data_IF_578734648127
#
_entry.id   IF_578734648127
#
_cell.length_a   1.000
_cell.length_b   1.000
_cell.length_c   1.000
_cell.angle_alpha   90.00
_cell.angle_beta   90.00
_cell.angle_gamma   90.00
#
_symmetry.space_group_name_H-M   'P 1'
#
loop_
_entity.id
_entity.type
_entity.pdbx_description
1 polymer ?
#
# COMPACT_ATOMS: atom_id res chain seq x y z
N UNK A 1 10.29 -0.84 22.44
CA UNK A 1 11.83 -0.75 21.22
C UNK A 1 11.49 -1.25 20.06
N UNK A 2 12.70 -1.31 18.89
CA UNK A 2 12.72 -1.12 17.65
C UNK A 2 11.68 -2.66 17.44
N UNK A 3 11.88 -3.95 17.99
CA UNK A 3 11.56 -4.68 17.68
C UNK A 3 10.26 -4.95 17.61
N UNK A 4 9.08 -4.21 18.61
CA UNK A 4 7.71 -3.94 18.94
C UNK A 4 7.08 -2.79 17.42
N UNK A 5 7.97 -2.29 17.38
CA UNK A 5 7.66 -1.57 15.68
C UNK A 5 7.78 -2.36 14.30
N UNK A 6 8.36 -3.49 14.45
CA UNK A 6 8.53 -4.22 13.38
C UNK A 6 7.56 -4.88 13.12
N UNK A 7 6.67 -4.94 14.06
CA UNK A 7 5.38 -5.69 13.97
C UNK A 7 3.94 -5.66 13.41
N UNK A 8 4.11 -4.11 13.18
CA UNK A 8 3.19 -3.57 13.04
C UNK A 8 3.38 -3.15 11.48
N UNK A 9 1.74 -2.69 11.11
CA UNK A 9 1.90 -2.40 9.86
C UNK A 9 1.90 -0.42 9.82
N UNK A 10 3.46 -0.64 8.66
CA UNK A 10 3.74 0.70 9.14
C UNK A 10 5.27 0.77 9.44
N UNK A 11 5.61 -0.49 10.23
CA UNK A 11 7.13 -0.98 10.40
C UNK A 11 8.41 0.27 9.76
N UNK A 12 8.02 0.27 8.41
CA UNK A 12 9.24 0.83 8.13
C UNK A 12 9.63 2.19 8.73
N UNK A 13 8.21 2.74 8.71
CA UNK A 13 8.39 4.32 9.31
C UNK A 13 9.00 4.31 10.95
N UNK A 14 8.70 3.52 11.75
CA UNK A 14 9.21 2.75 12.80
C UNK A 14 10.54 2.25 12.85
N UNK A 15 11.35 1.47 11.80
CA UNK A 15 12.90 1.50 11.93
C UNK A 15 13.27 2.13 11.64
N UNK A 16 12.95 3.60 10.52
CA UNK A 16 13.75 4.82 10.09
C UNK A 16 14.00 5.77 11.10
N UNK A 17 12.60 5.66 11.80
CA UNK A 17 12.78 6.73 13.37
C UNK A 17 13.30 6.43 14.49
N UNK A 18 13.25 4.45 14.56
CA UNK A 18 14.65 3.77 15.54
C UNK A 18 16.05 3.95 15.18
N UNK A 19 16.35 3.80 13.78
CA UNK A 19 17.77 4.11 13.41
C UNK A 19 18.49 5.37 13.36
N UNK A 20 17.29 6.67 13.50
CA UNK A 20 17.53 7.85 13.41
C UNK A 20 18.22 8.36 15.42
N UNK A 21 17.33 7.75 15.97
CA UNK A 21 17.58 7.53 17.18
C UNK A 21 19.10 7.01 17.83
N UNK A 22 19.35 6.04 17.29
CA UNK A 22 20.20 5.32 17.73
C UNK A 22 21.65 6.11 16.78
N UNK A 23 21.37 6.61 15.51
CA UNK A 23 22.33 7.24 15.05
C UNK A 23 22.58 8.27 15.72
N UNK A 24 21.84 9.21 16.44
CA UNK A 24 21.93 11.09 16.92
C UNK A 24 22.65 10.20 18.51
N UNK A 25 22.37 9.04 19.00
CA UNK A 25 23.37 8.60 20.09
C UNK A 25 24.66 8.40 20.28
N UNK A 26 24.77 7.65 19.04
CA UNK A 26 26.71 7.66 18.56
C UNK A 26 27.17 8.97 17.90
N UNK A 27 26.12 9.57 17.57
CA UNK A 27 26.57 11.10 17.44
C UNK A 27 27.09 12.25 18.98
N UNK A 28 25.96 11.86 19.49
CA UNK A 28 26.25 11.95 20.89
C UNK A 28 27.56 11.70 21.63
N UNK A 29 27.68 10.15 21.85
CA UNK A 29 29.28 10.16 21.90
C UNK A 29 30.19 10.20 21.49
N UNK A 30 30.22 10.47 19.93
CA UNK A 30 31.51 11.18 19.23
C UNK A 30 32.33 12.30 19.70
N UNK A 31 30.76 13.51 19.75
CA UNK A 31 30.79 14.56 20.71
C UNK A 31 31.35 14.52 22.18
N UNK A 32 31.24 14.11 22.57
CA UNK A 32 31.80 13.61 23.93
C UNK A 32 33.22 13.18 24.16
N UNK A 33 33.38 12.32 23.23
CA UNK A 33 34.77 12.18 23.05
C UNK A 33 35.50 13.27 22.70
N UNK A 34 35.31 14.14 22.18
CA UNK A 34 36.32 15.26 21.73
C UNK A 34 36.22 15.58 20.22
N UNK A 35 35.63 14.86 19.26
CA UNK A 35 35.32 14.43 17.74
C UNK A 35 34.55 15.33 16.85
N UNK A 36 34.68 16.71 17.04
CA UNK A 36 33.61 17.62 16.93
C UNK A 36 33.71 17.56 15.44
N UNK A 37 34.54 17.37 14.87
CA UNK A 37 34.36 17.76 12.60
C UNK A 37 33.90 16.28 12.39
N UNK A 38 34.03 15.25 12.77
CA UNK A 38 34.08 13.60 12.50
C UNK A 38 31.81 14.16 13.06
N UNK A 39 31.60 14.50 14.15
CA UNK A 39 30.12 14.49 14.19
C UNK A 39 29.17 15.63 13.48
N UNK A 40 29.88 17.03 12.36
CA UNK A 40 29.17 17.40 11.64
C UNK A 40 29.41 16.75 11.09
N UNK A 41 30.24 16.06 10.45
CA UNK A 41 30.13 15.65 8.93
C UNK A 41 29.29 14.52 8.68
N UNK A 42 28.97 13.39 9.95
CA UNK A 42 28.01 12.38 10.56
C UNK A 42 26.53 13.36 10.43
N UNK A 43 26.57 14.33 11.15
CA UNK A 43 25.24 15.09 11.57
C UNK A 43 24.58 15.12 9.75
N UNK A 44 25.38 15.94 8.93
CA UNK A 44 25.14 16.40 8.01
C UNK A 44 25.12 15.44 6.71
N UNK A 45 25.33 14.31 6.64
CA UNK A 45 25.12 12.81 5.79
C UNK A 45 24.33 12.37 6.53
N UNK A 46 24.34 12.06 7.52
CA UNK A 46 22.57 11.44 8.11
C UNK A 46 21.21 12.28 7.49
N UNK A 47 21.13 13.79 7.85
CA UNK A 47 20.38 14.70 7.29
C UNK A 47 20.32 14.22 5.76
N UNK A 48 21.12 14.30 5.67
CA UNK A 48 20.87 14.64 3.71
C UNK A 48 20.23 12.85 3.68
N UNK A 49 20.65 11.75 3.89
CA UNK A 49 20.14 10.49 4.12
C UNK A 49 18.81 10.48 3.91
N UNK A 50 18.08 11.00 5.42
CA UNK A 50 16.86 10.97 5.96
C UNK A 50 15.73 11.85 4.86
N UNK A 51 16.15 13.13 4.57
CA UNK A 51 16.00 14.16 3.71
C UNK A 51 15.78 13.49 2.19
N UNK A 52 16.33 12.79 1.94
CA UNK A 52 16.52 11.83 0.30
C UNK A 52 15.56 10.48 0.85
N UNK A 53 15.36 9.76 1.72
CA UNK A 53 14.67 9.15 2.45
C UNK A 53 13.17 9.17 2.18
N UNK A 54 13.33 9.94 3.06
CA UNK A 54 11.59 10.84 3.15
C UNK A 54 10.66 11.68 1.53
N UNK A 55 11.29 12.03 0.81
CA UNK A 55 10.99 12.15 -0.70
C UNK A 55 10.95 11.19 -1.50
N UNK A 56 11.77 10.16 -1.14
CA UNK A 56 11.81 8.86 -2.08
C UNK A 56 9.87 8.17 -1.67
N UNK A 57 9.89 7.98 -0.30
CA UNK A 57 8.91 7.61 0.24
C UNK A 57 7.58 8.63 0.10
N UNK A 58 7.54 9.94 0.17
CA UNK A 58 6.59 10.62 -0.53
C UNK A 58 6.36 10.54 -1.97
N UNK A 59 7.02 10.01 -3.22
CA UNK A 59 6.93 10.00 -3.95
C UNK A 59 5.81 8.64 -4.42
N UNK A 60 6.74 7.71 -3.56
CA UNK A 60 5.94 6.21 -3.59
C UNK A 60 4.65 6.34 -2.99
N UNK A 61 4.44 6.86 -1.91
CA UNK A 61 3.12 6.75 -1.28
C UNK A 61 2.32 7.55 -1.18
N UNK A 62 2.69 8.69 -1.82
CA UNK A 62 1.47 9.55 -2.51
C UNK A 62 0.62 9.47 -3.12
N UNK A 63 0.87 8.59 -4.28
CA UNK A 63 0.42 8.11 -5.43
C UNK A 63 -0.21 6.99 -5.68
N UNK A 64 -0.48 6.21 -4.46
CA UNK A 64 -1.02 5.01 -4.26
C UNK A 64 -1.60 4.42 -2.89
N UNK A 65 -3.08 4.06 -2.89
CA UNK A 65 -3.93 3.92 -1.90
C UNK A 65 -4.06 2.40 -2.35
N UNK A 66 -4.31 1.73 -0.99
CA UNK A 66 -4.98 -0.10 -1.46
C UNK A 66 -6.45 0.51 -0.92
N UNK A 67 -7.42 -0.37 -1.87
CA UNK A 67 -8.52 -0.24 -1.90
C UNK A 67 -9.10 -1.89 -1.94
N UNK A 68 -9.90 -2.39 -1.47
CA UNK A 68 -10.96 -2.99 -1.54
C UNK A 68 -12.05 -3.11 -2.29
N UNK A 69 -12.34 -3.79 -3.73
CA UNK A 69 -13.58 -4.22 -4.90
C UNK A 69 -13.96 -5.06 -4.41
N UNK A 70 -15.51 -5.11 -3.71
CA UNK A 70 -16.12 -6.32 -3.71
C UNK A 70 -17.00 -6.29 -4.74
N UNK A 71 -17.23 -7.35 -5.57
CA UNK A 71 -18.09 -7.44 -6.25
C UNK A 71 -19.08 -8.63 -6.22
N UNK A 72 -20.11 -8.63 -6.38
CA UNK A 72 -21.45 -9.72 -5.87
C UNK A 72 -21.63 -10.21 -7.27
N UNK A 73 -21.29 -11.06 -8.27
CA UNK A 73 -21.44 -11.68 -9.53
C UNK A 73 -23.07 -12.45 -9.56
N UNK A 74 -24.10 -12.31 -10.23
CA UNK A 74 -25.31 -13.30 -10.32
C UNK A 74 -24.85 -14.81 -10.50
N UNK A 75 -23.84 -15.06 -10.58
CA UNK A 75 -23.34 -16.25 -11.52
C UNK A 75 -22.17 -16.79 -11.30
N UNK A 76 -21.91 -17.98 -11.16
CA UNK A 76 -20.67 -18.77 -10.76
C UNK A 76 -19.56 -18.67 -11.39
N UNK A 77 -18.39 -17.34 -11.14
CA UNK A 77 -17.60 -17.25 -11.98
C UNK A 77 -16.09 -18.12 -11.74
N UNK A 78 -15.29 -18.67 -12.93
CA UNK A 78 -14.89 -19.46 -13.09
C UNK A 78 -13.34 -18.99 -13.21
N UNK A 79 -13.22 -17.64 -13.45
CA UNK A 79 -12.06 -17.45 -14.06
C UNK A 79 -12.30 -15.66 -14.12
N UNK A 80 -11.24 -15.22 -13.57
CA UNK A 80 -11.02 -13.34 -13.51
C UNK A 80 -10.42 -12.78 -14.47
N UNK A 81 -9.92 -13.76 -15.51
CA UNK A 81 -9.05 -12.74 -16.27
C UNK A 81 -9.46 -11.80 -17.10
N UNK A 82 -10.88 -11.54 -16.69
CA UNK A 82 -11.10 -10.16 -17.42
C UNK A 82 -11.52 -9.21 -16.68
N UNK A 83 -11.31 -9.45 -15.18
CA UNK A 83 -11.16 -8.59 -14.85
C UNK A 83 -10.10 -7.54 -14.29
N UNK A 84 -8.56 -8.71 -14.54
CA UNK A 84 -7.36 -8.36 -14.24
C UNK A 84 -6.91 -7.75 -15.62
N UNK A 85 -8.06 -8.03 -17.13
CA UNK A 85 -7.83 -6.96 -18.39
C UNK A 85 -7.56 -5.46 -18.37
N UNK A 86 -8.57 -5.76 -17.07
CA UNK A 86 -9.51 -4.71 -17.19
C UNK A 86 -8.98 -3.33 -15.89
N UNK A 87 -8.28 -4.26 -15.27
CA UNK A 87 -7.32 -3.46 -13.61
C UNK A 87 -6.22 -3.03 -14.26
N UNK A 88 -5.29 -3.97 -15.39
CA UNK A 88 -4.66 -3.47 -16.31
C UNK A 88 -4.82 -2.42 -16.75
N UNK A 89 -5.78 -2.45 -17.91
CA UNK A 89 -5.92 -1.39 -18.97
C UNK A 89 -5.95 -0.05 -17.97
N UNK A 90 -6.49 0.29 -16.97
CA UNK A 90 -6.49 1.15 -16.29
C UNK A 90 -5.45 1.54 -15.25
N UNK A 91 -4.33 0.90 -15.24
CA UNK A 91 -3.25 0.98 -14.50
C UNK A 91 -3.32 0.82 -12.86
N UNK A 92 -4.24 -0.11 -13.14
CA UNK A 92 -4.34 -0.63 -11.11
C UNK A 92 -3.86 -1.85 -11.01
N UNK A 93 -3.01 -1.86 -10.45
CA UNK A 93 -2.28 -3.07 -9.68
C UNK A 93 -2.94 -4.55 -8.75
N UNK A 94 -3.46 -5.59 -9.12
CA UNK A 94 -4.33 -6.12 -8.34
C UNK A 94 -3.27 -6.67 -7.58
N UNK A 95 -3.09 -6.59 -6.42
CA UNK A 95 -2.09 -7.32 -5.01
C UNK A 95 -2.61 -8.49 -4.64
N UNK A 96 -4.22 -8.77 -4.34
CA UNK A 96 -4.56 -9.95 -3.89
C UNK A 96 -6.25 -10.26 -4.11
N UNK A 97 -6.97 -10.96 -4.91
CA UNK A 97 -7.87 -11.40 -4.71
C UNK A 97 -8.60 -12.94 -3.91
N UNK A 98 -9.76 -12.50 -3.42
CA UNK A 98 -10.34 -13.36 -2.63
C UNK A 98 -11.98 -14.06 -3.57
N UNK A 99 -11.98 -15.31 -4.05
CA UNK A 99 -13.25 -15.79 -4.60
C UNK A 99 -13.86 -16.53 -3.24
N UNK A 100 -15.21 -16.34 -3.16
CA UNK A 100 -15.91 -16.80 -2.48
C UNK A 100 -17.63 -17.25 -3.52
N UNK A 101 -18.21 -18.38 -3.36
CA UNK A 101 -18.82 -18.97 -4.05
C UNK A 101 -20.35 -19.22 -3.76
N UNK A 102 -21.31 -19.16 -3.45
CA UNK A 102 -22.41 -19.09 -2.96
C UNK A 102 -23.42 -20.23 -3.94
N UNK A 103 -23.53 -21.27 -3.89
CA UNK A 103 -23.89 -22.25 -4.85
C UNK A 103 -25.32 -22.61 -4.67
N UNK A 104 -25.56 -22.14 -3.30
CA UNK A 104 -27.22 -22.20 -3.62
C UNK A 104 -28.33 -20.78 -4.00
N UNK A 105 -27.18 -19.80 -3.90
CA UNK A 105 -27.73 -18.50 -4.19
C UNK A 105 -27.28 -18.54 -6.05
N UNK A 106 -26.08 -18.91 -6.37
CA UNK A 106 -25.71 -18.87 -7.39
C UNK A 106 -25.60 -17.59 -7.81
N UNK A 107 -24.12 -17.30 -6.78
CA UNK A 107 -23.68 -16.35 -6.92
C UNK A 107 -22.16 -16.33 -6.40
N UNK A 108 -21.13 -15.48 -7.01
CA UNK A 108 -19.63 -14.80 -6.51
C UNK A 108 -19.69 -14.23 -5.94
N UNK A 109 -18.88 -14.01 -5.39
CA UNK A 109 -18.07 -12.58 -4.43
C UNK A 109 -16.82 -12.50 -4.47
N UNK A 110 -16.63 -11.52 -5.15
CA UNK A 110 -15.24 -11.68 -5.52
C UNK A 110 -14.89 -10.45 -5.08
N UNK A 111 -13.66 -10.41 -3.95
CA UNK A 111 -12.89 -9.36 -3.30
C UNK A 111 -11.59 -9.29 -4.38
N UNK A 112 -11.44 -7.91 -4.69
CA UNK A 112 -10.35 -7.49 -5.37
C UNK A 112 -9.32 -6.16 -4.50
N UNK A 113 -8.11 -6.99 -3.88
CA UNK A 113 -7.00 -5.94 -3.34
C UNK A 113 -6.29 -4.82 -4.37
N UNK A 114 -6.57 -3.91 -4.61
CA UNK A 114 -5.88 -3.64 -5.81
C UNK A 114 -5.06 -2.41 -5.22
N UNK A 115 -4.10 -1.79 -5.54
CA UNK A 115 -3.36 -0.50 -5.58
C UNK A 115 -3.36 0.61 -6.44
N UNK A 116 -4.49 1.73 -6.28
CA UNK A 116 -4.90 2.34 -7.24
C UNK A 116 -4.32 3.64 -7.01
N UNK A 117 -3.97 4.61 -7.73
CA UNK A 117 -3.27 5.70 -7.94
C UNK A 117 -4.36 6.99 -7.87
N UNK A 118 -4.06 8.19 -7.07
CA UNK A 118 -5.03 9.20 -6.49
C UNK A 118 -5.92 9.30 -7.86
N UNK A 119 -5.37 9.94 -8.82
CA UNK A 119 -6.11 10.21 -9.95
C UNK A 119 -7.27 8.99 -10.78
N UNK A 120 -7.28 7.42 -10.32
CA UNK A 120 -7.83 7.09 -10.73
C UNK A 120 -9.15 7.17 -11.36
N UNK A 121 -9.90 6.68 -12.23
CA UNK A 121 -11.34 7.01 -12.39
C UNK A 121 -12.02 6.00 -12.14
N UNK A 122 -12.73 5.47 -10.55
CA UNK A 122 -13.34 4.80 -10.27
C UNK A 122 -14.95 4.20 -10.97
N UNK A 123 -15.24 5.63 -11.18
CA UNK A 123 -17.09 5.05 -12.36
C UNK A 123 -16.34 4.74 -13.50
N UNK A 124 -15.34 4.85 -14.28
CA UNK A 124 -14.92 4.26 -15.58
C UNK A 124 -14.83 2.69 -14.95
N UNK A 125 -13.78 2.67 -14.09
CA UNK A 125 -13.77 0.89 -13.94
C UNK A 125 -14.46 0.01 -13.35
N UNK A 126 -15.22 0.89 -12.61
CA UNK A 126 -16.34 -0.41 -12.00
C UNK A 126 -17.69 -0.56 -13.23
N UNK A 127 -17.52 0.81 -14.37
CA UNK A 127 -18.89 0.53 -15.20
C UNK A 127 -18.32 -0.07 -16.36
N UNK A 128 -17.16 -0.68 -16.36
CA UNK A 128 -16.32 -1.80 -16.69
C UNK A 128 -16.63 -3.22 -16.42
N UNK A 129 -16.52 -2.90 -15.33
CA UNK A 129 -16.61 -4.45 -14.50
C UNK A 129 -18.18 -4.68 -14.50
N UNK A 130 -19.35 -3.96 -14.74
CA UNK A 130 -20.09 -3.99 -14.66
C UNK A 130 -21.12 -4.57 -16.11
N UNK A 131 -20.05 -4.21 -17.25
CA UNK A 131 -20.50 -4.87 -18.47
C UNK A 131 -19.83 -6.23 -18.69
N UNK A 132 -19.13 -7.26 -17.91
CA UNK A 132 -18.12 -8.33 -18.18
C UNK A 132 -19.16 -9.40 -17.72
N UNK A 133 -19.89 -9.00 -16.33
CA UNK A 133 -20.73 -10.52 -16.40
C UNK A 133 -22.00 -9.90 -15.29
N UNK A 134 -23.26 -10.37 -14.93
CA UNK A 134 -24.05 -9.79 -14.68
C UNK A 134 -23.90 -9.74 -12.84
N UNK A 135 -23.44 -8.21 -12.63
CA UNK A 135 -23.71 -7.74 -11.53
C UNK A 135 -24.06 -7.34 -10.64
N UNK A 136 -24.57 -7.63 -9.71
CA UNK A 136 -25.65 -7.67 -8.07
C UNK A 136 -24.96 -6.17 -7.90
N UNK A 137 -23.82 -5.95 -7.49
CA UNK A 137 -23.42 -4.86 -6.50
C UNK A 137 -21.97 -4.86 -6.79
N UNK A 138 -21.54 -3.83 -6.64
CA UNK A 138 -19.97 -3.15 -6.88
C UNK A 138 -20.02 -2.28 -5.51
N UNK A 139 -19.24 -2.82 -4.53
CA UNK A 139 -18.45 -2.03 -3.29
C UNK A 139 -16.90 -1.34 -3.63
N UNK A 140 -16.79 -0.26 -3.20
CA UNK A 140 -15.71 0.31 -2.95
C UNK A 140 -15.34 0.58 -1.76
N UNK A 141 -14.19 -0.37 -0.95
CA UNK A 141 -13.89 -0.14 0.37
C UNK A 141 -12.51 0.48 0.50
N UNK A 142 -12.14 0.95 1.57
CA UNK A 142 -10.65 1.16 2.46
C UNK A 142 -10.32 0.15 2.56
N UNK A 143 -8.94 -0.37 2.62
CA UNK A 143 -8.96 -1.10 3.27
C UNK A 143 -8.65 -0.99 4.91
N UNK A 144 -8.87 -0.18 5.32
CA UNK A 144 -8.54 0.44 6.53
C UNK A 144 -10.10 0.21 7.31
N UNK A 145 -11.61 0.02 6.89
CA UNK A 145 -12.67 -0.12 6.98
C UNK A 145 -13.56 -1.77 7.17
N UNK A 146 -12.27 -2.20 7.65
CA UNK A 146 -12.50 -4.10 7.41
C UNK A 146 -12.67 -4.46 8.64
#
# INVERSE_FOLDING_TARGET
GAGAIIQMKGSVRGLTTAAGIWMVAIIGMAVGLGMYWLSVIASALILFILVQLERIEHRVSMGSESRIIRIRIGEILHDISDYRTVLRRHNVHLSNFYVEYDFENIETRLNLIVIVRENTDYIHLLTEFEKLHPTKTITLANQLSI
#
